data_IF_083549749094
#
_entry.id   IF_083549749094
#
_cell.length_a   1.000
_cell.length_b   1.000
_cell.length_c   1.000
_cell.angle_alpha   90.00
_cell.angle_beta   90.00
_cell.angle_gamma   90.00
#
_symmetry.space_group_name_H-M   'P 1'
#
loop_
_entity.id
_entity.type
_entity.pdbx_description
1 polymer ?
#
# COMPACT_ATOMS: atom_id res chain seq x y z
N UNK A 1 22.00 13.79 -15.95
CA UNK A 1 21.43 12.56 -14.93
C UNK A 1 21.96 11.68 -15.59
N UNK A 2 22.83 10.78 -14.69
CA UNK A 2 23.39 9.30 -15.15
C UNK A 2 21.86 8.35 -14.77
N UNK A 3 21.39 7.79 -15.70
CA UNK A 3 20.73 6.44 -14.77
C UNK A 3 21.10 5.88 -13.89
N UNK A 4 20.28 5.62 -12.81
CA UNK A 4 19.88 5.11 -11.75
C UNK A 4 20.67 3.65 -12.44
N UNK A 5 22.02 2.94 -11.78
CA UNK A 5 22.22 1.68 -12.17
C UNK A 5 21.23 0.69 -11.56
N UNK A 6 21.23 -0.52 -12.83
CA UNK A 6 20.57 -1.60 -12.14
C UNK A 6 20.60 -2.16 -10.84
N UNK A 7 19.62 -2.42 -9.72
CA UNK A 7 20.43 -3.25 -8.47
C UNK A 7 20.83 -4.37 -9.01
N UNK A 8 22.28 -4.11 -9.13
CA UNK A 8 23.49 -5.31 -8.57
C UNK A 8 22.62 -6.63 -7.42
N UNK A 9 22.39 -7.48 -8.15
CA UNK A 9 21.38 -7.90 -7.00
C UNK A 9 22.16 -8.13 -5.74
N UNK A 10 21.19 -7.70 -4.53
CA UNK A 10 22.35 -7.68 -3.19
C UNK A 10 23.20 -8.74 -2.74
N UNK A 11 22.37 -9.94 -2.78
CA UNK A 11 22.81 -11.48 -2.60
C UNK A 11 24.18 -11.18 -3.58
N UNK A 12 23.90 -10.96 -4.74
CA UNK A 12 25.40 -10.85 -5.74
C UNK A 12 26.75 -10.04 -5.06
N UNK A 13 26.67 -9.03 -4.06
CA UNK A 13 27.79 -8.34 -3.57
C UNK A 13 27.80 -9.32 -2.30
N UNK A 14 27.46 -10.07 -1.47
CA UNK A 14 27.67 -11.12 -0.74
C UNK A 14 28.39 -11.97 -1.21
N UNK A 15 27.81 -12.88 -2.45
CA UNK A 15 28.50 -14.02 -2.55
C UNK A 15 30.05 -13.25 -3.37
N UNK A 16 29.86 -11.98 -4.29
CA UNK A 16 31.43 -12.01 -4.41
C UNK A 16 32.09 -11.51 -3.01
N UNK A 17 31.61 -10.81 -2.31
CA UNK A 17 32.36 -10.94 -0.91
C UNK A 17 33.08 -12.07 -0.44
N UNK A 18 31.88 -13.37 -0.27
CA UNK A 18 32.18 -14.68 0.38
C UNK A 18 33.48 -15.30 -0.80
N UNK A 19 33.26 -15.19 -1.80
CA UNK A 19 34.05 -15.50 -3.11
C UNK A 19 35.78 -14.93 -3.19
N UNK A 20 35.56 -13.85 -2.49
CA UNK A 20 37.07 -13.21 -2.12
C UNK A 20 37.15 -13.04 -1.12
N UNK A 21 37.03 -13.75 0.16
CA UNK A 21 37.34 -14.10 1.36
C UNK A 21 37.71 -15.72 1.28
N UNK A 22 37.12 -16.37 0.42
CA UNK A 22 37.55 -17.63 0.06
C UNK A 22 39.10 -17.70 -0.48
N UNK A 23 38.62 -17.17 -1.80
CA UNK A 23 40.06 -16.59 -2.56
C UNK A 23 41.00 -15.86 -1.62
N UNK A 24 41.11 -15.41 -0.88
CA UNK A 24 42.56 -14.66 -0.32
C UNK A 24 42.38 -15.89 0.78
N UNK A 25 41.51 -16.55 1.63
CA UNK A 25 42.39 -17.48 2.60
C UNK A 25 42.74 -18.82 1.48
N UNK A 26 42.51 -19.27 0.40
CA UNK A 26 42.69 -20.32 -0.53
C UNK A 26 44.47 -19.79 -1.10
N UNK A 27 44.28 -18.60 -1.29
CA UNK A 27 45.49 -17.48 -1.99
C UNK A 27 46.85 -17.25 -0.92
N UNK A 28 46.47 -17.53 0.57
CA UNK A 28 47.54 -17.13 1.58
C UNK A 28 47.61 -18.50 1.82
N UNK A 29 47.01 -19.43 1.82
CA UNK A 29 47.14 -20.99 2.28
C UNK A 29 47.98 -21.68 1.04
N UNK A 30 48.12 -21.06 -0.18
CA UNK A 30 48.94 -21.80 -1.08
C UNK A 30 50.22 -20.85 -1.00
N UNK A 31 50.24 -19.46 -0.94
CA UNK A 31 51.09 -19.02 -0.74
C UNK A 31 52.51 -19.63 0.51
N UNK A 32 52.12 -19.51 1.89
CA UNK A 32 52.83 -20.48 2.99
C UNK A 32 53.09 -21.50 2.24
N UNK A 33 52.36 -22.72 1.59
CA UNK A 33 53.02 -23.89 1.47
C UNK A 33 53.95 -23.95 0.05
N UNK A 34 53.97 -22.94 -0.48
CA UNK A 34 55.07 -22.85 -1.61
C UNK A 34 56.53 -22.34 -1.17
N UNK A 35 56.06 -21.61 -0.31
CA UNK A 35 57.43 -20.46 0.42
C UNK A 35 58.07 -21.66 0.68
N UNK A 36 57.14 -22.60 1.69
CA UNK A 36 58.05 -23.79 2.85
C UNK A 36 58.79 -24.38 1.47
N UNK A 37 57.98 -25.06 0.64
CA UNK A 37 58.60 -26.06 0.12
C UNK A 37 59.69 -24.87 -1.38
N UNK A 38 59.53 -24.10 -1.20
CA UNK A 38 61.18 -23.30 -1.99
C UNK A 38 62.35 -23.57 -0.77
N UNK A 39 61.90 -23.15 0.39
CA UNK A 39 63.03 -23.02 1.34
C UNK A 39 63.62 -24.50 2.17
N UNK A 40 62.61 -25.94 1.33
CA UNK A 40 62.84 -26.90 1.82
C UNK A 40 62.52 -26.88 3.18
N UNK A 41 61.45 -26.74 3.69
CA UNK A 41 60.56 -27.05 4.75
C UNK A 41 59.51 -27.62 4.38
N UNK A 42 58.60 -28.39 5.15
CA UNK A 42 58.09 -29.07 5.08
C UNK A 42 56.59 -28.70 6.12
N UNK A 43 55.89 -28.06 5.46
CA UNK A 43 54.72 -27.24 6.10
C UNK A 43 53.93 -28.07 5.54
N UNK A 44 52.73 -28.29 6.54
CA UNK A 44 51.24 -29.19 6.07
C UNK A 44 50.35 -28.33 5.55
N UNK A 45 49.31 -28.73 5.03
CA UNK A 45 48.26 -27.77 4.04
C UNK A 45 47.24 -26.96 4.86
N UNK A 46 47.45 -27.65 6.36
CA UNK A 46 46.47 -27.97 7.17
C UNK A 46 47.22 -26.10 8.56
N UNK A 47 48.72 -26.44 8.53
CA UNK A 47 49.44 -25.33 9.13
C UNK A 47 49.47 -24.48 8.39
N UNK A 48 49.27 -24.41 6.87
CA UNK A 48 49.23 -22.98 6.39
C UNK A 48 48.17 -22.41 6.25
N UNK A 49 46.37 -23.60 6.19
CA UNK A 49 45.53 -22.70 6.35
C UNK A 49 45.33 -22.21 7.32
N UNK A 50 46.16 -22.80 8.86
CA UNK A 50 45.61 -22.31 10.34
C UNK A 50 46.13 -20.92 10.61
N UNK A 51 47.41 -20.87 9.51
CA UNK A 51 48.22 -19.33 9.79
C UNK A 51 47.36 -18.43 9.25
N UNK A 52 46.98 -18.85 7.64
CA UNK A 52 46.31 -17.91 6.67
C UNK A 52 45.07 -17.40 7.75
N UNK A 53 43.86 -17.94 8.37
CA UNK A 53 43.27 -18.05 9.40
C UNK A 53 43.22 -17.04 10.69
N UNK A 54 44.26 -17.18 11.40
CA UNK A 54 44.35 -16.68 12.31
C UNK A 54 44.88 -15.14 11.91
N UNK A 55 45.75 -15.08 11.24
CA UNK A 55 46.10 -13.76 10.65
C UNK A 55 45.18 -12.73 9.45
N UNK A 56 43.98 -13.04 8.66
CA UNK A 56 42.97 -12.79 8.32
C UNK A 56 42.22 -12.38 9.23
N UNK A 57 41.96 -12.92 10.54
CA UNK A 57 41.02 -13.25 11.51
C UNK A 57 41.26 -11.88 12.55
N UNK A 58 42.52 -11.27 12.34
CA UNK A 58 43.59 -10.21 13.07
C UNK A 58 43.86 -10.57 14.79
N UNK A 59 43.81 -11.83 14.89
CA UNK A 59 44.05 -12.70 16.43
C UNK A 59 45.13 -12.82 16.48
N UNK A 60 46.35 -13.08 15.44
CA UNK A 60 47.66 -12.90 15.59
C UNK A 60 48.47 -13.85 16.35
N UNK A 61 48.18 -14.78 17.65
CA UNK A 61 48.44 -15.39 18.79
C UNK A 61 49.79 -15.88 18.90
N UNK A 62 50.40 -16.69 17.30
CA UNK A 62 51.55 -17.22 17.55
C UNK A 62 51.97 -17.11 16.09
N UNK A 63 53.18 -17.38 15.66
CA UNK A 63 53.67 -17.96 14.08
C UNK A 63 53.91 -19.31 14.30
N UNK A 64 52.86 -20.11 13.05
CA UNK A 64 52.51 -21.48 13.73
C UNK A 64 53.67 -22.48 12.78
N UNK A 65 54.25 -21.86 11.71
CA UNK A 65 54.96 -22.90 11.26
C UNK A 65 56.06 -22.42 11.14
N UNK A 66 56.83 -23.29 11.62
CA UNK A 66 58.67 -23.81 11.66
C UNK A 66 59.30 -22.95 10.81
N UNK A 67 60.39 -21.77 11.29
CA UNK A 67 61.57 -21.52 10.87
C UNK A 67 61.01 -19.91 9.83
N UNK A 68 59.79 -19.99 10.00
CA UNK A 68 58.69 -18.87 9.36
C UNK A 68 59.71 -17.31 9.53
N UNK A 69 60.21 -17.17 10.59
CA UNK A 69 61.09 -16.26 11.25
C UNK A 69 62.01 -15.93 10.60
N UNK A 70 62.96 -16.97 10.18
CA UNK A 70 63.96 -16.76 9.37
C UNK A 70 63.86 -16.74 7.64
N UNK A 71 62.60 -16.88 7.52
CA UNK A 71 61.89 -16.36 6.07
C UNK A 71 61.88 -14.79 5.36
N UNK A 72 62.55 -13.94 4.88
CA UNK A 72 61.79 -12.43 4.33
C UNK A 72 60.78 -12.70 3.88
N UNK A 73 60.57 -14.34 2.71
CA UNK A 73 59.79 -14.01 1.53
C UNK A 73 58.58 -14.49 2.82
N UNK A 74 58.28 -15.45 3.05
CA UNK A 74 57.32 -15.44 4.39
C UNK A 74 56.70 -14.58 4.97
N UNK A 75 57.35 -13.51 5.87
CA UNK A 75 57.38 -12.74 6.37
C UNK A 75 56.85 -11.36 5.71
N UNK A 76 57.04 -11.31 4.21
CA UNK A 76 56.51 -10.40 3.07
C UNK A 76 54.70 -10.80 2.67
N UNK A 77 54.46 -12.39 2.79
CA UNK A 77 53.68 -13.23 2.41
C UNK A 77 52.23 -12.63 3.58
N UNK A 78 53.11 -12.87 5.20
CA UNK A 78 52.29 -12.07 5.90
C UNK A 78 51.48 -10.87 6.18
N UNK A 79 52.66 -9.97 5.43
CA UNK A 79 52.45 -8.16 5.69
C UNK A 79 51.27 -8.26 4.48
N UNK A 80 51.75 -8.74 3.86
CA UNK A 80 50.06 -8.68 2.32
C UNK A 80 49.09 -9.27 2.54
N UNK A 81 49.29 -10.45 3.24
CA UNK A 81 47.90 -11.20 3.70
C UNK A 81 47.36 -10.82 4.57
N UNK A 82 47.83 -9.82 6.17
CA UNK A 82 47.67 -8.84 6.61
C UNK A 82 46.43 -7.90 6.09
N UNK A 83 47.15 -7.06 5.22
CA UNK A 83 46.62 -5.91 4.69
C UNK A 83 45.25 -6.31 3.97
N UNK A 84 45.67 -7.51 3.02
CA UNK A 84 44.35 -7.52 2.54
C UNK A 84 43.76 -8.64 3.05
N UNK A 85 44.08 -9.45 3.50
CA UNK A 85 42.92 -10.42 4.86
C UNK A 85 42.71 -9.72 5.44
N UNK A 86 42.61 -8.20 5.89
CA UNK A 86 41.84 -7.77 7.15
C UNK A 86 40.83 -6.80 6.70
N UNK A 87 41.22 -6.45 5.48
CA UNK A 87 40.40 -5.57 4.43
C UNK A 87 39.29 -6.40 3.76
N UNK A 88 39.61 -7.60 3.52
CA UNK A 88 38.64 -8.76 3.10
C UNK A 88 36.99 -9.20 3.97
N UNK A 89 37.86 -9.01 5.61
CA UNK A 89 37.14 -10.05 6.15
C UNK A 89 36.34 -8.70 6.79
N UNK A 90 36.61 -7.09 6.92
CA UNK A 90 36.11 -6.28 7.20
C UNK A 90 34.99 -5.70 6.21
N UNK A 91 35.53 -5.94 4.96
CA UNK A 91 34.43 -5.99 3.57
C UNK A 91 33.24 -7.00 3.90
N UNK A 92 33.69 -8.42 4.40
CA UNK A 92 32.38 -9.59 4.60
C UNK A 92 31.89 -8.97 5.70
N UNK A 93 32.03 -9.17 6.74
CA UNK A 93 31.45 -8.39 7.58
C UNK A 93 30.26 -7.34 7.85
N UNK A 94 30.54 -6.16 6.96
CA UNK A 94 29.76 -5.53 6.51
C UNK A 94 28.99 -5.53 5.71
N UNK A 95 29.20 -6.49 4.84
CA UNK A 95 27.98 -6.72 3.94
C UNK A 95 27.16 -8.00 4.92
N UNK A 96 27.79 -8.69 5.80
CA UNK A 96 27.15 -9.28 6.77
C UNK A 96 26.28 -8.57 7.46
N UNK A 97 26.98 -7.83 8.18
CA UNK A 97 25.60 -6.54 8.48
C UNK A 97 24.37 -5.92 8.30
N UNK A 98 25.07 -5.63 6.97
CA UNK A 98 24.01 -5.14 6.28
C UNK A 98 22.58 -5.55 5.88
N UNK A 99 22.84 -7.30 5.56
CA UNK A 99 22.02 -7.90 5.78
C UNK A 99 21.37 -8.20 7.57
N UNK A 100 21.54 -8.22 8.07
CA UNK A 100 20.82 -8.26 9.16
C UNK A 100 20.18 -6.85 9.90
N UNK A 101 20.62 -6.02 9.32
CA UNK A 101 20.09 -4.78 9.24
C UNK A 101 18.85 -4.08 8.10
N UNK A 102 19.13 -4.66 7.29
CA UNK A 102 18.10 -4.63 6.42
C UNK A 102 17.17 -5.79 6.26
N UNK A 103 17.10 -6.47 6.92
CA UNK A 103 15.83 -7.56 6.86
C UNK A 103 15.71 -8.32 5.80
N UNK A 104 16.56 -8.63 4.88
CA UNK A 104 16.29 -9.23 3.24
C UNK A 104 15.35 -10.77 2.81
N UNK A 105 15.44 -11.44 4.23
CA UNK A 105 15.08 -12.45 4.27
C UNK A 105 13.57 -12.95 4.64
N UNK A 106 12.96 -11.23 5.39
CA UNK A 106 11.51 -11.13 5.57
C UNK A 106 11.08 -11.07 4.52
N UNK A 107 11.71 -10.12 3.56
CA UNK A 107 10.94 -9.65 2.55
C UNK A 107 9.95 -10.77 2.02
N UNK A 108 10.38 -11.44 1.65
CA UNK A 108 10.14 -12.51 0.41
C UNK A 108 9.07 -13.79 1.31
N UNK A 109 9.24 -13.85 2.59
CA UNK A 109 8.48 -14.61 3.42
C UNK A 109 7.21 -13.69 3.57
N UNK A 110 7.47 -12.51 3.94
CA UNK A 110 6.31 -11.52 4.03
C UNK A 110 5.50 -10.88 2.89
N UNK A 111 5.74 -10.81 1.61
CA UNK A 111 5.12 -10.97 0.53
C UNK A 111 4.58 -12.18 -0.10
N UNK A 112 4.72 -13.68 0.19
CA UNK A 112 4.44 -14.37 0.44
C UNK A 112 3.02 -14.79 1.28
N UNK A 113 2.97 -14.68 2.27
CA UNK A 113 1.95 -14.04 3.40
C UNK A 113 1.28 -13.32 2.96
N UNK A 114 1.46 -12.38 2.31
CA UNK A 114 0.48 -10.82 2.11
C UNK A 114 -0.15 -11.41 0.78
N UNK A 115 0.35 -12.47 -0.23
CA UNK A 115 -0.20 -12.75 -1.63
C UNK A 115 -1.47 -13.83 -1.12
N UNK A 116 -1.22 -14.39 -0.23
CA UNK A 116 -1.79 -15.59 0.28
C UNK A 116 -2.87 -14.90 1.23
N UNK A 117 -2.98 -13.79 2.13
CA UNK A 117 -3.56 -13.19 2.55
C UNK A 117 -4.88 -12.07 1.69
N UNK A 118 -4.24 -11.84 0.69
CA UNK A 118 -4.98 -11.26 -0.76
C UNK A 118 -5.81 -12.27 -1.57
N UNK A 119 -5.42 -13.17 -1.68
CA UNK A 119 -6.19 -14.44 -1.97
C UNK A 119 -7.06 -15.04 -1.31
N UNK A 120 -7.35 -14.75 0.03
CA UNK A 120 -8.45 -15.36 0.82
C UNK A 120 -9.62 -14.10 0.48
N UNK A 121 -9.10 -12.72 0.38
CA UNK A 121 -9.99 -11.93 0.83
C UNK A 121 -11.32 -11.86 -0.39
N UNK A 122 -12.36 -11.89 -0.38
CA UNK A 122 -14.00 -11.67 -1.16
C UNK A 122 -14.66 -10.70 0.10
N UNK A 123 -14.93 -9.46 -1.83
CA UNK A 123 -16.08 -8.21 -1.41
C UNK A 123 -14.80 -7.34 -1.39
N UNK A 124 -13.85 -7.66 -1.04
CA UNK A 124 -12.99 -6.38 -0.83
C UNK A 124 -12.83 -5.08 -2.02
N UNK A 125 -12.15 -3.91 -1.86
CA UNK A 125 -12.18 -2.56 -2.84
C UNK A 125 -10.80 -3.09 -3.16
N UNK A 126 -10.42 -2.44 -4.43
CA UNK A 126 -8.87 -2.44 -4.63
C UNK A 126 -8.83 -0.75 -4.90
N UNK A 127 -7.80 -0.18 -4.36
CA UNK A 127 -7.41 1.01 -4.77
C UNK A 127 -6.26 0.77 -5.41
N UNK A 128 -6.56 1.59 -6.70
CA UNK A 128 -5.23 1.26 -7.72
C UNK A 128 -4.54 2.89 -7.66
N UNK A 129 -3.13 3.02 -6.89
CA UNK A 129 -2.25 4.26 -6.42
C UNK A 129 -2.28 4.06 -4.85
N UNK A 130 -1.24 4.43 -4.50
CA UNK A 130 -1.31 4.74 -2.98
C UNK A 130 -0.58 5.87 -2.81
N UNK A 131 -0.67 6.92 -4.34
CA UNK A 131 -0.61 8.26 -3.32
C UNK A 131 -0.91 9.41 -2.97
N UNK A 132 -0.56 10.59 -3.16
CA UNK A 132 -1.63 11.59 -2.52
C UNK A 132 -3.09 11.15 -2.03
N UNK A 133 -4.25 11.14 -3.15
CA UNK A 133 -5.72 10.85 -2.99
C UNK A 133 -5.77 9.11 -2.47
N UNK A 134 -5.17 8.27 -3.39
CA UNK A 134 -5.24 7.44 -2.42
C UNK A 134 -5.03 6.27 -1.34
N UNK A 135 -4.01 6.96 -0.96
CA UNK A 135 -3.68 7.08 0.56
C UNK A 135 -4.69 7.25 1.62
N UNK A 136 -5.43 8.83 1.57
CA UNK A 136 -6.25 8.90 1.90
C UNK A 136 -7.62 7.94 1.84
N UNK A 137 -7.95 8.09 0.37
CA UNK A 137 -8.71 6.73 0.44
C UNK A 137 -8.59 5.40 1.23
N UNK A 138 -7.56 4.79 1.01
CA UNK A 138 -7.32 3.71 2.32
C UNK A 138 -7.60 3.89 3.81
N UNK A 139 -7.14 5.04 4.08
CA UNK A 139 -7.23 5.61 5.87
C UNK A 139 -8.81 5.29 6.05
N UNK A 140 -9.87 5.77 4.78
CA UNK A 140 -10.83 6.04 5.64
C UNK A 140 -11.56 4.40 5.46
N UNK A 141 -11.42 3.60 4.09
CA UNK A 141 -11.71 2.42 4.29
C UNK A 141 -11.20 1.66 5.33
N UNK A 142 -9.73 1.73 6.25
CA UNK A 142 -9.86 1.46 7.55
C UNK A 142 -10.49 1.81 8.65
N UNK A 143 -10.78 3.06 8.64
CA UNK A 143 -11.52 4.36 9.97
C UNK A 143 -12.90 3.80 9.78
N UNK A 144 -13.59 2.96 9.02
CA UNK A 144 -14.67 2.78 8.96
C UNK A 144 -14.85 0.62 8.64
N UNK A 145 -13.75 0.18 8.76
CA UNK A 145 -13.60 -1.17 8.64
C UNK A 145 -13.59 -2.24 7.49
N UNK A 146 -14.06 -1.44 6.39
CA UNK A 146 -13.90 -2.18 4.66
C UNK A 146 -12.66 -2.48 4.28
N UNK A 147 -13.01 -3.98 4.02
CA UNK A 147 -11.68 -4.67 3.42
C UNK A 147 -11.21 -3.84 2.23
N UNK A 148 -9.59 -3.79 1.90
CA UNK A 148 -9.09 -2.85 0.89
C UNK A 148 -8.00 -3.92 0.80
N UNK A 149 -7.61 -3.71 -0.89
CA UNK A 149 -6.10 -3.79 -1.37
C UNK A 149 -5.44 -2.88 -1.79
N UNK A 150 -4.51 -2.41 -1.94
CA UNK A 150 -3.81 -1.28 -2.52
C UNK A 150 -2.98 -2.04 -3.86
N UNK A 151 -2.95 -1.34 -4.81
CA UNK A 151 -1.84 -1.39 -6.22
C UNK A 151 -0.97 0.01 -6.35
N UNK A 152 0.50 -0.62 -6.02
CA UNK A 152 1.05 0.81 -6.09
C UNK A 152 2.49 0.12 -6.82
N UNK A 153 3.13 1.23 -7.95
CA UNK A 153 4.45 1.10 -8.01
C UNK A 153 5.79 0.99 -6.89
N UNK A 154 5.27 1.92 -6.50
CA UNK A 154 6.66 2.66 -5.39
C UNK A 154 5.69 1.48 -4.08
N UNK A 155 6.97 1.08 -3.38
CA UNK A 155 7.23 0.23 -2.15
C UNK A 155 7.25 1.55 -0.90
N UNK A 156 7.70 2.73 -1.14
CA UNK A 156 7.46 4.09 -0.03
C UNK A 156 6.76 4.21 -0.11
N UNK A 157 5.58 4.35 -0.96
CA UNK A 157 3.87 4.93 -0.86
C UNK A 157 3.33 4.06 0.15
N UNK A 158 3.26 2.68 0.21
CA UNK A 158 3.10 1.51 0.43
C UNK A 158 3.11 1.03 2.35
N UNK A 159 4.88 2.03 2.33
CA UNK A 159 5.51 1.81 3.72
C UNK A 159 4.64 2.70 4.54
N UNK A 160 4.60 4.26 4.00
CA UNK A 160 4.51 5.14 4.42
C UNK A 160 2.83 5.06 4.89
N UNK A 161 1.95 4.79 3.84
CA UNK A 161 0.98 4.33 3.76
C UNK A 161 0.42 3.48 5.79
N UNK A 162 1.70 2.50 5.57
CA UNK A 162 1.56 1.20 6.47
C UNK A 162 1.44 2.14 8.00
N UNK A 163 2.48 3.13 8.16
CA UNK A 163 3.09 3.85 8.92
C UNK A 163 1.92 4.76 9.56
N UNK A 164 1.15 5.15 8.51
CA UNK A 164 -0.26 5.90 8.73
C UNK A 164 -1.32 5.35 9.60
N UNK A 165 -1.33 3.87 8.74
CA UNK A 165 -2.27 3.06 9.54
C UNK A 165 -2.15 2.32 10.56
N UNK A 166 -0.82 2.55 11.36
CA UNK A 166 0.25 1.67 13.04
C UNK A 166 0.12 0.03 12.18
N UNK A 167 -0.21 -0.27 11.06
CA UNK A 167 -0.34 -1.56 10.96
C UNK A 167 -0.13 -1.84 9.40
N UNK A 168 0.29 -3.36 9.06
CA UNK A 168 0.57 -3.53 7.36
C UNK A 168 -0.35 -3.23 6.92
N UNK A 169 -0.17 -3.18 5.50
CA UNK A 169 -1.44 -2.85 4.47
C UNK A 169 -1.21 -3.98 3.20
N UNK A 170 -2.69 -4.63 2.94
CA UNK A 170 -2.34 -5.84 1.85
C UNK A 170 -2.05 -4.61 0.95
N UNK A 171 -0.92 -5.25 0.06
CA UNK A 171 -0.85 -4.36 -1.14
C UNK A 171 -0.03 -5.42 -2.17
N UNK A 172 -0.34 -4.72 -3.53
CA UNK A 172 0.31 -5.52 -4.53
C UNK A 172 0.90 -4.47 -5.02
N UNK A 173 2.46 -4.74 -5.39
CA UNK A 173 3.62 -3.83 -5.55
C UNK A 173 3.52 -3.94 -7.20
N UNK A 174 2.99 -3.03 -7.92
CA UNK A 174 3.06 -3.55 -9.79
C UNK A 174 2.41 -2.36 -10.04
N UNK A 175 2.30 -2.41 -11.57
CA UNK A 175 1.47 -1.43 -12.38
C UNK A 175 0.44 -1.48 -12.48
N UNK A 176 -0.76 -0.76 -11.69
CA UNK A 176 -2.32 -1.07 -12.08
C UNK A 176 -2.95 -1.44 -13.40
N UNK A 177 -2.13 -1.08 -14.53
CA UNK A 177 -2.83 -0.57 -15.39
C UNK A 177 -2.30 -2.16 -16.78
N UNK A 178 -1.62 -2.95 -15.35
CA UNK A 178 -1.21 -3.76 -15.81
C UNK A 178 -2.64 -5.57 -15.36
N UNK A 179 -3.01 -6.29 -16.53
CA UNK A 179 -4.26 -6.98 -15.84
C UNK A 179 -3.60 -7.86 -14.78
N UNK A 180 -2.76 -8.41 -15.21
CA UNK A 180 -2.42 -9.58 -14.27
C UNK A 180 -1.65 -9.03 -12.90
N UNK A 181 -1.68 -7.59 -12.66
CA UNK A 181 -1.75 -6.63 -11.40
C UNK A 181 -3.29 -6.85 -10.61
N UNK A 182 -3.99 -6.42 -11.37
CA UNK A 182 -5.44 -6.54 -11.21
C UNK A 182 -5.64 -7.51 -10.93
N UNK A 183 -5.79 -9.07 -11.34
CA UNK A 183 -5.84 -10.64 -11.10
C UNK A 183 -5.34 -10.95 -10.02
N UNK A 184 -4.20 -10.16 -9.54
CA UNK A 184 -3.12 -10.80 -8.41
C UNK A 184 -4.01 -9.77 -6.62
N UNK A 185 -4.76 -8.86 -7.46
CA UNK A 185 -5.58 -8.14 -6.54
C UNK A 185 -6.72 -8.64 -6.53
N UNK A 186 -6.83 -9.82 -7.05
CA UNK A 186 -8.17 -10.05 -6.66
C UNK A 186 -9.54 -9.57 -7.42
N UNK A 187 -9.41 -9.08 -8.42
CA UNK A 187 -10.53 -8.36 -9.18
C UNK A 187 -11.51 -8.82 -9.45
N UNK A 188 -11.44 -10.38 -9.64
CA UNK A 188 -12.74 -11.22 -9.92
C UNK A 188 -14.08 -11.45 -8.86
N UNK A 189 -13.06 -11.02 -7.51
CA UNK A 189 -13.86 -11.46 -6.28
C UNK A 189 -13.78 -9.89 -5.38
N UNK A 190 -13.35 -8.71 -6.12
CA UNK A 190 -13.55 -7.66 -5.74
C UNK A 190 -14.99 -7.20 -5.58
N UNK A 191 -15.68 -6.06 -4.79
CA UNK A 191 -16.54 -5.42 -4.74
C UNK A 191 -16.72 -3.94 -5.64
N UNK A 192 -15.46 -3.77 -5.91
CA UNK A 192 -15.07 -2.60 -6.90
C UNK A 192 -13.95 -2.05 -6.82
N UNK A 193 -13.42 -0.73 -7.18
CA UNK A 193 -12.34 -0.73 -7.66
C UNK A 193 -12.27 1.13 -7.65
N UNK A 194 -11.13 1.30 -6.94
CA UNK A 194 -11.02 2.92 -7.28
C UNK A 194 -9.25 3.21 -8.12
N UNK A 195 -9.83 3.85 -8.90
CA UNK A 195 -8.65 4.39 -10.45
C UNK A 195 -8.35 5.58 -9.62
N UNK A 196 -6.97 5.25 -9.14
CA UNK A 196 -6.64 6.72 -8.15
C UNK A 196 -5.19 7.61 -8.46
N UNK A 197 -4.61 6.81 -9.45
CA UNK A 197 -3.52 7.31 -10.34
C UNK A 197 -3.35 8.53 -10.66
N UNK A 198 -1.94 9.04 -10.50
CA UNK A 198 -1.49 10.20 -11.25
C UNK A 198 -2.11 11.55 -12.33
N UNK A 199 -2.32 10.36 -13.23
CA UNK A 199 -2.50 10.88 -14.66
C UNK A 199 -3.79 10.31 -15.09
N UNK A 200 -4.69 11.01 -15.83
CA UNK A 200 -5.75 10.70 -16.42
C UNK A 200 -5.99 9.12 -17.50
N UNK A 201 -4.73 8.90 -18.22
CA UNK A 201 -4.63 7.98 -19.26
C UNK A 201 -4.37 6.75 -18.03
N UNK A 202 -3.28 6.59 -17.16
CA UNK A 202 -3.68 5.51 -16.34
C UNK A 202 -5.14 5.11 -16.05
N UNK A 203 -5.31 6.22 -15.56
CA UNK A 203 -6.86 5.56 -15.14
C UNK A 203 -8.15 5.71 -15.83
N UNK A 204 -8.33 5.93 -17.12
CA UNK A 204 -8.85 5.69 -18.13
C UNK A 204 -8.11 3.81 -18.47
N UNK A 205 -6.59 4.03 -18.52
CA UNK A 205 -6.61 1.86 -18.83
C UNK A 205 -7.13 1.35 -17.43
N UNK A 206 -6.91 1.23 -16.46
CA UNK A 206 -6.95 0.57 -15.18
C UNK A 206 -8.98 0.54 -15.10
N UNK A 207 -9.75 1.46 -15.38
CA UNK A 207 -10.72 1.68 -15.66
C UNK A 207 -11.36 0.59 -16.77
N UNK A 208 -10.92 0.33 -17.79
CA UNK A 208 -11.04 -0.37 -19.14
C UNK A 208 -10.92 -2.14 -18.59
N UNK A 209 -9.15 -2.17 -18.35
CA UNK A 209 -8.77 -2.91 -17.64
C UNK A 209 -10.19 -3.83 -16.28
N UNK A 210 -10.35 -2.86 -15.84
CA UNK A 210 -11.07 -3.48 -14.26
C UNK A 210 -12.69 -4.35 -14.63
N UNK A 211 -12.96 -3.19 -15.99
CA UNK A 211 -14.54 -3.34 -16.48
C UNK A 211 -14.00 -4.67 -17.11
N UNK A 212 -13.37 -5.15 -18.15
CA UNK A 212 -13.38 -6.77 -18.72
C UNK A 212 -12.84 -7.60 -17.69
N UNK A 213 -11.74 -7.49 -16.96
CA UNK A 213 -12.01 -8.67 -15.72
C UNK A 213 -12.73 -8.68 -14.64
N UNK A 214 -13.74 -7.89 -14.83
CA UNK A 214 -14.93 -7.94 -13.80
C UNK A 214 -16.44 -6.97 -14.00
N UNK A 215 -17.32 -7.32 -15.14
CA UNK A 215 -18.43 -6.98 -15.03
C UNK A 215 -19.57 -6.07 -13.98
N UNK A 216 -18.93 -7.23 -12.81
CA UNK A 216 -20.01 -6.43 -11.86
C UNK A 216 -19.59 -5.87 -10.42
N UNK A 217 -18.08 -5.53 -10.53
CA UNK A 217 -17.37 -4.77 -9.95
C UNK A 217 -17.78 -3.26 -10.01
N UNK A 218 -17.99 -2.07 -9.51
CA UNK A 218 -18.21 -0.81 -9.19
C UNK A 218 -17.01 -0.12 -9.29
N UNK A 219 -16.76 0.52 -10.34
CA UNK A 219 -15.53 1.43 -10.63
C UNK A 219 -15.72 2.69 -10.51
N UNK A 220 -14.92 3.60 -9.50
CA UNK A 220 -14.88 5.01 -8.90
C UNK A 220 -13.82 5.34 -9.32
N UNK A 221 -13.88 6.21 -10.25
CA UNK A 221 -12.24 6.82 -10.97
C UNK A 221 -12.33 8.13 -10.76
N UNK A 222 -10.69 8.40 -10.18
CA UNK A 222 -10.23 10.00 -10.26
C UNK A 222 -10.10 10.65 -12.00
N UNK A 223 -10.89 11.86 -11.60
CA UNK A 223 -10.50 12.56 -12.82
C UNK A 223 -9.58 13.74 -12.26
N UNK A 224 -8.58 14.00 -12.98
CA UNK A 224 -7.24 15.01 -12.90
C UNK A 224 -7.70 16.43 -13.74
N UNK A 225 -8.10 15.82 -14.83
CA UNK A 225 -8.70 17.11 -15.48
C UNK A 225 -10.09 17.19 -16.09
N UNK A 226 -11.05 18.53 -16.01
CA UNK A 226 -12.53 18.37 -16.06
C UNK A 226 -12.91 17.79 -17.11
N UNK A 227 -12.10 17.73 -18.38
CA UNK A 227 -12.75 16.96 -19.62
C UNK A 227 -12.14 15.77 -19.63
N UNK A 228 -11.74 14.87 -18.51
CA UNK A 228 -11.94 13.28 -18.49
C UNK A 228 -12.75 12.29 -18.18
N UNK A 229 -13.90 13.49 -18.10
CA UNK A 229 -15.17 12.80 -16.93
C UNK A 229 -15.73 11.91 -17.49
N UNK A 230 -16.14 12.12 -19.02
CA UNK A 230 -16.68 11.61 -20.21
C UNK A 230 -15.95 10.64 -20.91
N UNK A 231 -14.38 10.70 -20.82
CA UNK A 231 -13.88 9.53 -21.09
C UNK A 231 -14.12 8.65 -20.47
N UNK A 232 -13.52 8.77 -19.04
CA UNK A 232 -13.52 7.92 -17.77
C UNK A 232 -15.14 7.11 -17.46
N UNK A 233 -16.23 8.00 -17.93
CA UNK A 233 -17.32 6.83 -18.16
C UNK A 233 -17.77 6.02 -19.14
N UNK A 234 -16.99 6.50 -20.43
CA UNK A 234 -17.24 5.83 -21.50
C UNK A 234 -16.46 4.11 -21.49
N UNK A 235 -15.26 4.51 -20.61
CA UNK A 235 -14.49 3.10 -20.27
C UNK A 235 -15.07 2.46 -19.35
N UNK A 236 -16.06 2.51 -18.59
CA UNK A 236 -16.62 2.36 -17.68
C UNK A 236 -16.56 2.23 -16.33
N UNK A 237 -16.22 3.27 -15.89
CA UNK A 237 -16.45 3.97 -14.82
C UNK A 237 -18.36 3.93 -14.08
N UNK A 238 -18.40 3.57 -13.06
CA UNK A 238 -19.47 4.24 -12.40
C UNK A 238 -19.94 5.23 -11.77
N UNK A 239 -18.79 5.90 -11.50
CA UNK A 239 -18.69 6.85 -11.10
C UNK A 239 -17.33 7.68 -11.29
N UNK A 240 -17.24 9.25 -11.10
CA UNK A 240 -16.03 9.72 -11.40
C UNK A 240 -16.10 10.87 -10.64
N UNK A 241 -15.14 11.07 -10.08
CA UNK A 241 -14.48 11.84 -8.57
C UNK A 241 -13.63 13.03 -9.65
N UNK A 242 -13.55 15.01 -8.87
CA UNK A 242 -12.23 15.11 -9.45
C UNK A 242 -11.95 15.83 -8.20
N UNK A 243 -11.13 15.55 -7.72
CA UNK A 243 -10.82 16.10 -6.54
C UNK A 243 -10.15 17.38 -6.25
N UNK A 244 -9.49 17.70 -7.25
CA UNK A 244 -9.18 18.69 -7.85
C UNK A 244 -10.37 20.52 -7.44
N UNK A 245 -11.15 20.03 -8.53
CA UNK A 245 -12.95 20.56 -8.50
C UNK A 245 -13.57 20.93 -7.28
N UNK A 246 -13.42 19.31 -6.66
CA UNK A 246 -14.09 19.57 -5.58
C UNK A 246 -13.44 20.04 -4.18
N UNK A 247 -11.95 20.20 -4.30
CA UNK A 247 -10.97 20.96 -3.47
C UNK A 247 -11.16 22.10 -3.46
N UNK A 248 -11.56 22.64 -4.76
CA UNK A 248 -11.45 24.32 -5.47
C UNK A 248 -12.38 24.70 -4.51
N UNK A 249 -14.11 24.23 -4.64
CA UNK A 249 -15.20 24.40 -4.42
C UNK A 249 -15.27 24.46 -2.80
N UNK A 250 -14.57 23.15 -2.40
CA UNK A 250 -14.03 23.41 -0.87
C UNK A 250 -13.76 24.59 -0.31
N UNK A 251 -12.52 25.03 -0.57
CA UNK A 251 -11.89 25.86 -0.57
C UNK A 251 -12.18 27.62 -0.48
N UNK A 252 -13.39 27.72 -1.46
CA UNK A 252 -14.32 28.73 -1.80
C UNK A 252 -14.78 29.05 -0.68
N UNK A 253 -15.83 27.92 -0.09
CA UNK A 253 -16.64 27.44 0.45
C UNK A 253 -16.11 27.94 1.88
N UNK A 254 -15.22 27.27 2.58
CA UNK A 254 -14.46 27.59 3.51
C UNK A 254 -13.80 29.26 3.72
N UNK A 255 -13.38 29.92 2.68
CA UNK A 255 -13.27 31.32 2.71
C UNK A 255 -14.10 31.89 2.75
N UNK A 256 -15.82 31.98 1.86
CA UNK A 256 -16.89 32.95 2.01
C UNK A 256 -18.38 32.20 3.21
N UNK A 257 -17.86 30.71 3.56
CA UNK A 257 -18.72 30.81 4.52
C UNK A 257 -18.26 29.43 5.37
N UNK A 258 -17.62 29.87 6.12
CA UNK A 258 -16.77 28.79 6.73
C UNK A 258 -17.61 28.16 7.87
N UNK A 259 -18.83 28.42 8.49
CA UNK A 259 -19.82 28.01 9.50
C UNK A 259 -20.73 27.15 8.87
N UNK A 260 -21.11 27.48 7.60
CA UNK A 260 -21.85 26.55 7.08
C UNK A 260 -21.20 24.93 7.05
N UNK A 261 -19.71 25.34 6.06
CA UNK A 261 -18.98 24.04 5.76
C UNK A 261 -18.50 22.95 7.30
N UNK A 262 -17.97 23.50 8.38
CA UNK A 262 -17.58 23.10 9.48
C UNK A 262 -19.34 22.53 9.90
N UNK A 263 -20.56 23.12 9.77
CA UNK A 263 -21.61 23.10 10.03
C UNK A 263 -22.12 21.81 9.55
N UNK A 264 -21.87 21.45 7.99
CA UNK A 264 -21.77 19.89 7.36
C UNK A 264 -21.14 19.13 7.41
N UNK A 265 -19.56 19.11 7.79
CA UNK A 265 -18.81 18.58 8.51
C UNK A 265 -19.05 17.45 9.70
N UNK A 266 -19.74 17.88 10.85
CA UNK A 266 -19.84 17.25 11.73
C UNK A 266 -21.00 17.01 11.42
N UNK A 267 -21.95 17.31 10.35
CA UNK A 267 -23.32 16.19 10.29
C UNK A 267 -22.64 14.74 9.34
N UNK A 268 -21.49 14.64 8.43
CA UNK A 268 -21.17 13.87 7.90
C UNK A 268 -19.61 12.73 8.91
N UNK A 269 -19.56 13.71 9.73
CA UNK A 269 -18.52 12.52 10.52
C UNK A 269 -19.37 12.23 11.89
N UNK A 270 -18.25 10.48 12.23
CA UNK A 270 -18.92 10.24 13.19
C UNK A 270 -17.99 10.20 14.42
N UNK A 271 -18.42 11.09 15.07
CA UNK A 271 -18.13 11.60 16.61
C UNK A 271 -18.89 10.81 17.58
N UNK A 272 -18.34 10.47 18.58
CA UNK A 272 -19.53 9.96 19.99
C UNK A 272 -19.89 11.47 20.31
N UNK A 273 -21.29 11.27 20.70
CA UNK A 273 -21.48 12.45 20.94
C UNK A 273 -22.74 13.41 20.19
N UNK A 274 -22.81 13.58 19.00
CA UNK A 274 -23.45 14.64 17.83
C UNK A 274 -24.63 13.33 17.93
N UNK A 275 -26.02 13.99 18.18
CA UNK A 275 -27.38 13.56 17.90
C UNK A 275 -27.83 13.59 16.62
N UNK A 276 -27.42 14.12 16.22
CA UNK A 276 -27.96 13.89 14.22
C UNK A 276 -27.34 13.52 13.28
N UNK A 277 -27.69 13.24 12.29
CA UNK A 277 -26.97 12.18 11.09
C UNK A 277 -27.71 12.57 9.82
N UNK A 278 -27.24 12.67 8.58
CA UNK A 278 -27.67 12.81 7.08
C UNK A 278 -27.61 11.66 6.93
N UNK A 279 -28.86 10.81 6.59
CA UNK A 279 -28.78 9.79 6.40
C UNK A 279 -29.59 9.19 5.04
N UNK A 280 -29.58 8.35 4.18
CA UNK A 280 -31.10 7.68 3.19
C UNK A 280 -31.85 6.55 3.69
N UNK A 281 -32.79 7.21 3.32
CA UNK A 281 -34.19 6.07 3.42
C UNK A 281 -34.84 6.02 2.20
N UNK A 282 -34.91 5.04 1.62
CA UNK A 282 -35.12 4.31 0.04
C UNK A 282 -36.97 3.60 0.58
N UNK A 283 -37.31 4.57 -0.25
CA UNK A 283 -39.18 3.91 0.30
C UNK A 283 -39.61 2.65 -0.84
N UNK A 284 -39.45 1.89 -0.01
CA UNK A 284 -39.53 0.29 -0.88
C UNK A 284 -41.15 0.02 -1.49
N UNK A 285 -41.15 -0.82 -2.18
CA UNK A 285 -42.42 -1.22 -2.80
C UNK A 285 -43.23 -1.77 -1.55
N UNK A 286 -44.42 -1.47 -1.26
CA UNK A 286 -45.72 -1.94 -0.80
C UNK A 286 -45.53 -0.91 0.65
N UNK A 287 -44.58 0.18 0.91
CA UNK A 287 -44.80 0.78 2.39
C UNK A 287 -46.23 1.58 2.34
N UNK A 288 -46.29 1.84 3.67
CA UNK A 288 -47.51 2.37 4.34
C UNK A 288 -47.17 4.12 3.96
N UNK A 289 -46.44 4.44 3.70
CA UNK A 289 -45.95 5.91 3.27
C UNK A 289 -45.89 6.27 1.31
N UNK A 290 -46.56 5.04 0.70
CA UNK A 290 -46.25 5.25 -0.67
C UNK A 290 -48.57 5.52 -1.11
N UNK A 291 -47.47 7.09 -1.94
CA UNK A 291 -48.69 8.09 -2.38
C UNK A 291 -49.30 8.90 -0.75
N UNK A 292 -48.89 8.87 0.15
CA UNK A 292 -49.63 9.77 1.12
C UNK A 292 -48.67 11.27 1.15
N UNK A 293 -48.97 11.68 1.51
CA UNK A 293 -48.53 13.32 1.65
C UNK A 293 -47.62 13.48 2.69
N UNK A 294 -46.31 14.24 2.28
CA UNK A 294 -45.26 14.38 3.29
C UNK A 294 -45.58 14.94 4.77
N UNK A 295 -46.68 16.26 4.47
CA UNK A 295 -46.95 16.48 6.03
C UNK A 295 -47.71 15.45 6.72
N UNK A 296 -48.56 14.61 6.35
CA UNK A 296 -49.10 13.53 6.79
C UNK A 296 -48.70 12.32 7.32
N UNK A 297 -47.52 12.07 6.39
CA UNK A 297 -47.27 11.00 6.89
C UNK A 297 -46.21 11.01 8.22
N UNK A 298 -46.42 11.83 9.03
CA UNK A 298 -46.14 11.46 10.30
C UNK A 298 -44.22 11.65 10.83
N UNK A 299 -43.54 12.21 9.69
CA UNK A 299 -42.28 12.12 9.66
C UNK A 299 -41.57 12.90 10.95
N UNK A 300 -42.00 14.19 10.75
CA UNK A 300 -41.15 15.26 11.48
C UNK A 300 -41.73 15.07 12.88
N UNK A 301 -42.84 14.67 13.60
CA UNK A 301 -42.89 14.15 15.01
C UNK A 301 -42.65 12.77 15.09
N UNK A 302 -41.69 12.09 14.56
CA UNK A 302 -40.92 11.48 14.87
C UNK A 302 -38.97 11.75 15.13
N UNK A 303 -39.08 13.05 15.04
CA UNK A 303 -37.97 14.31 14.86
C UNK A 303 -36.96 13.61 13.76
N UNK A 304 -37.49 13.23 12.71
CA UNK A 304 -37.16 13.70 11.57
C UNK A 304 -37.29 15.11 10.67
N UNK A 305 -36.22 15.67 10.30
CA UNK A 305 -36.33 16.69 9.25
C UNK A 305 -36.04 16.22 7.62
N UNK A 306 -37.15 16.37 7.09
CA UNK A 306 -36.38 16.05 5.47
C UNK A 306 -36.00 17.26 5.01
N UNK A 307 -34.34 16.71 4.45
CA UNK A 307 -34.01 18.25 3.97
C UNK A 307 -34.11 17.66 2.22
N UNK A 308 -34.06 16.37 1.82
CA UNK A 308 -34.40 16.32 -0.07
C UNK A 308 -35.42 14.87 0.15
N UNK A 309 -35.98 15.08 -1.02
CA UNK A 309 -36.58 13.79 -1.51
C UNK A 309 -36.26 13.58 -3.17
N UNK A 310 -35.00 12.72 -3.36
CA UNK A 310 -34.48 11.98 -4.96
C UNK A 310 -35.36 11.04 -5.20
N UNK A 311 -36.24 11.51 -6.63
CA UNK A 311 -37.11 10.83 -7.09
C UNK A 311 -36.46 9.26 -7.68
N UNK A 312 -37.65 8.27 -8.21
CA UNK A 312 -36.75 7.11 -8.85
C UNK A 312 -35.83 7.38 -9.78
N UNK A 313 -36.25 8.92 -10.33
CA UNK A 313 -35.65 8.94 -11.75
C UNK A 313 -34.48 9.76 -11.41
N UNK A 314 -34.28 9.71 -10.18
CA UNK A 314 -32.99 10.38 -9.49
C UNK A 314 -33.07 12.09 -9.77
N UNK A 315 -34.03 12.43 -10.19
CA UNK A 315 -34.06 14.01 -9.82
C UNK A 315 -34.39 14.53 -7.77
N UNK A 316 -33.66 15.71 -7.76
CA UNK A 316 -33.69 15.94 -6.34
C UNK A 316 -34.95 16.80 -6.08
N UNK A 317 -35.78 17.32 -5.60
CA UNK A 317 -36.50 17.86 -4.91
C UNK A 317 -35.88 18.71 -3.16
N UNK A 318 -35.79 19.50 -3.07
CA UNK A 318 -34.75 20.25 -2.17
C UNK A 318 -35.61 21.07 -1.59
N UNK A 319 -36.14 21.09 0.10
CA UNK A 319 -36.96 21.68 0.88
C UNK A 319 -38.14 21.14 0.41
N UNK A 320 -38.96 19.72 0.90
CA UNK A 320 -39.91 19.20 0.16
C UNK A 320 -41.35 20.17 0.94
N UNK A 321 -41.92 20.58 0.09
CA UNK A 321 -43.32 20.75 0.72
C UNK A 321 -44.12 19.74 1.09
N UNK A 322 -45.34 20.04 2.13
CA UNK A 322 -45.47 19.37 2.88
C UNK A 322 -46.73 18.62 1.97
N UNK A 323 -47.19 18.86 0.58
CA UNK A 323 -47.81 18.66 -0.19
C UNK A 323 -47.36 17.52 -1.50
N UNK A 324 -45.75 17.34 -1.20
CA UNK A 324 -45.70 16.66 -1.67
C UNK A 324 -45.92 15.21 -1.68
N UNK A 325 -46.27 13.75 -2.52
CA UNK A 325 -46.62 12.22 -2.33
C UNK A 325 -45.58 12.23 -2.46
N UNK A 326 -45.39 10.97 -1.50
CA UNK A 326 -44.21 10.13 -1.25
C UNK A 326 -44.54 8.93 -2.67
N UNK A 327 -43.13 8.53 -3.41
CA UNK A 327 -43.55 7.70 -4.27
C UNK A 327 -42.58 6.65 -4.14
N UNK A 328 -43.30 5.31 -4.19
CA UNK A 328 -42.27 4.42 -4.17
C UNK A 328 -40.43 4.43 -5.09
N UNK A 329 -39.66 3.87 -4.54
CA UNK A 329 -38.10 3.88 -5.23
C UNK A 329 -37.51 5.34 -5.10
N UNK A 330 -38.70 6.45 -4.53
CA UNK A 330 -37.84 7.53 -3.83
C UNK A 330 -37.10 7.23 -2.83
N UNK A 331 -35.97 8.20 -2.32
CA UNK A 331 -34.79 7.90 -1.36
C UNK A 331 -34.87 9.54 -0.97
N UNK A 332 -35.62 9.63 0.91
CA UNK A 332 -35.35 10.32 1.66
C UNK A 332 -34.40 10.99 2.12
N UNK A 333 -33.54 11.92 1.49
CA UNK A 333 -32.47 12.15 2.74
C UNK A 333 -32.77 13.05 3.70
N UNK A 334 -32.53 12.54 5.00
CA UNK A 334 -33.05 13.20 6.08
C UNK A 334 -31.89 13.55 7.02
N UNK A 335 -32.17 14.35 7.91
CA UNK A 335 -31.45 14.99 8.91
C UNK A 335 -32.60 14.69 10.62
N UNK A 336 -31.83 13.58 11.17
CA UNK A 336 -32.46 13.23 12.59
C UNK A 336 -31.42 12.29 13.20
N UNK A 337 -31.74 11.78 14.51
CA UNK A 337 -31.07 11.16 15.65
C UNK A 337 -31.29 9.18 15.10
N UNK A 338 -30.01 9.02 15.65
CA UNK A 338 -29.91 7.30 14.77
C UNK A 338 -31.10 6.45 15.19
N UNK A 339 -31.79 6.85 16.30
CA UNK A 339 -33.20 6.33 16.69
C UNK A 339 -34.56 6.23 15.97
N UNK A 340 -34.24 8.20 15.52
CA UNK A 340 -35.20 8.63 14.89
C UNK A 340 -34.92 7.91 13.75
N UNK A 341 -33.99 7.99 12.49
CA UNK A 341 -33.63 7.22 11.70
C UNK A 341 -34.38 5.41 11.86
N UNK A 342 -34.21 5.37 12.88
CA UNK A 342 -34.84 3.80 12.65
C UNK A 342 -35.86 3.52 12.88
N UNK A 343 -36.99 4.23 13.66
CA UNK A 343 -37.93 4.34 13.89
C UNK A 343 -38.92 4.26 12.45
N UNK A 344 -37.98 5.66 11.31
CA UNK A 344 -38.75 5.86 10.23
C UNK A 344 -38.53 4.51 9.08
N UNK A 345 -37.18 3.73 9.69
CA UNK A 345 -36.75 2.72 8.73
C UNK A 345 -37.82 1.48 8.75
N UNK A 346 -38.38 1.48 10.19
CA UNK A 346 -39.75 0.46 10.88
C UNK A 346 -40.96 1.36 10.05
N UNK A 347 -41.29 2.49 10.05
CA UNK A 347 -42.43 2.88 9.15
C UNK A 347 -42.75 2.69 7.70
N UNK A 348 -41.17 3.11 7.12
CA UNK A 348 -41.36 2.86 5.89
C UNK A 348 -41.58 1.19 4.96
N UNK A 349 -41.52 0.29 6.00
CA UNK A 349 -41.74 -1.34 6.11
C UNK A 349 -43.08 -1.50 6.33
N UNK A 350 -43.55 -1.36 7.48
CA UNK A 350 -44.80 -1.82 7.36
C UNK A 350 -45.83 -1.02 7.01
#
# INVERSE_FOLDING_TARGET
MRPPRPPSSRNGRLVTATLFLVAVTVGGMLAYYVTGRLEGERWSLFDCLYMTVITISTVGYTETLPSIHQSRVALTVTMVLIFLGSGTLLYFVSNLTAIFVEGDLGGILRRRAMDRAIDELTGHTIVCGAGKTGAYVALEFAAIGEPFVVIDTEQSHVDELGEALGREVLAVLGDATDDAVLERAGIGRARGVIAALADDKSNVYVTISARALSAQARIVAKAVDVGSEAKLKRAGADAVVSPNVIGGLRLVSEMVRPRAVHFLDRMLHHREGEQLRIEEVRIPEGSALEGERLARAGIRELGVLVIAVQEADGTYIYNPGGDLSLQTGASLIVLAAPEAVANLRRKVRE
#
